data_IF_201383031635
#
_entry.id   IF_201383031635
#
_cell.length_a   1.000
_cell.length_b   1.000
_cell.length_c   1.000
_cell.angle_alpha   90.00
_cell.angle_beta   90.00
_cell.angle_gamma   90.00
#
_symmetry.space_group_name_H-M   'P 1'
#
loop_
_entity.id
_entity.type
_entity.pdbx_description
1 polymer ?
#
# COMPACT_ATOMS: atom_id res chain seq x y z
N UNK A 1 -25.33 -11.51 0.38
CA UNK A 1 -24.19 -10.05 0.02
C UNK A 1 -23.16 -10.68 -0.69
N UNK A 2 -22.79 -10.09 -1.89
CA UNK A 2 -21.29 -10.09 -2.57
C UNK A 2 -20.15 -9.29 -2.30
N UNK A 3 -18.93 -9.96 -2.18
CA UNK A 3 -18.24 -8.58 -1.75
C UNK A 3 -16.81 -9.68 -2.78
N UNK A 4 -16.29 -8.33 -3.41
CA UNK A 4 -15.12 -8.66 -4.19
C UNK A 4 -13.61 -8.07 -3.66
N UNK A 5 -12.90 -8.67 -3.75
CA UNK A 5 -11.73 -8.46 -3.52
C UNK A 5 -10.55 -8.04 -4.86
N UNK A 6 -10.43 -7.17 -4.73
CA UNK A 6 -9.78 -7.01 -6.25
C UNK A 6 -8.07 -6.77 -5.35
N UNK A 7 -7.06 -7.94 -5.52
CA UNK A 7 -5.88 -7.83 -5.30
C UNK A 7 -5.27 -8.84 -6.12
N UNK A 8 -3.76 -8.81 -5.63
CA UNK A 8 -2.47 -10.16 -6.15
C UNK A 8 -3.46 -11.63 -6.16
N UNK A 9 -2.97 -12.29 -6.89
CA UNK A 9 -2.96 -13.88 -6.97
C UNK A 9 -3.10 -14.44 -5.53
N UNK A 10 -4.32 -14.55 -5.36
CA UNK A 10 -4.77 -15.33 -3.96
C UNK A 10 -3.76 -16.69 -3.39
N UNK A 11 -3.10 -16.86 -4.62
CA UNK A 11 -2.17 -18.14 -4.11
C UNK A 11 -0.73 -17.48 -4.06
N UNK A 12 -0.39 -16.38 -3.80
CA UNK A 12 0.57 -16.00 -3.20
C UNK A 12 0.45 -14.93 -2.37
N UNK A 13 -0.40 -15.13 -1.29
CA UNK A 13 -0.81 -14.38 0.20
C UNK A 13 -0.50 -15.69 1.13
N UNK A 14 0.25 -14.70 2.39
CA UNK A 14 1.07 -15.76 3.45
C UNK A 14 -0.55 -15.66 4.02
N UNK A 15 -1.03 -16.64 4.39
CA UNK A 15 -1.96 -16.64 5.45
C UNK A 15 -2.13 -16.90 6.96
N UNK A 16 -0.64 -16.55 7.01
CA UNK A 16 -0.34 -16.40 8.75
C UNK A 16 -0.13 -15.04 8.99
N UNK A 17 -0.03 -13.35 7.83
CA UNK A 17 0.34 -12.66 7.69
C UNK A 17 -0.44 -11.54 7.31
N UNK A 18 -1.48 -11.96 6.22
CA UNK A 18 -2.30 -11.62 5.51
C UNK A 18 -3.45 -11.07 5.82
N UNK A 19 -3.56 -9.49 5.85
CA UNK A 19 -5.22 -9.07 6.67
C UNK A 19 -6.16 -9.01 5.25
N UNK A 20 -5.86 -9.54 4.16
CA UNK A 20 -6.90 -9.66 3.05
C UNK A 20 -7.24 -10.47 3.26
N UNK A 21 -6.53 -11.78 3.34
CA UNK A 21 -6.76 -13.08 3.77
C UNK A 21 -7.69 -13.24 4.95
N UNK A 22 -7.83 -12.36 6.13
CA UNK A 22 -8.35 -12.59 7.11
C UNK A 22 -9.66 -11.90 7.19
N UNK A 23 -10.09 -11.14 6.10
CA UNK A 23 -11.34 -10.17 5.60
C UNK A 23 -12.00 -11.14 5.20
N UNK A 24 -11.04 -12.27 3.84
CA UNK A 24 -12.09 -13.15 3.10
C UNK A 24 -12.25 -14.19 4.11
N UNK A 25 -11.73 -14.46 4.64
CA UNK A 25 -11.96 -15.53 5.51
C UNK A 25 -13.26 -15.61 6.57
N UNK A 26 -13.59 -14.09 6.97
CA UNK A 26 -14.46 -13.65 7.83
C UNK A 26 -15.62 -13.82 7.22
N UNK A 27 -15.34 -12.86 6.02
CA UNK A 27 -16.52 -12.66 5.35
C UNK A 27 -17.46 -14.10 4.65
N UNK A 28 -16.35 -14.78 4.52
CA UNK A 28 -16.94 -16.28 3.92
C UNK A 28 -17.52 -17.25 5.32
N UNK A 29 -16.80 -17.03 6.38
CA UNK A 29 -17.65 -17.40 7.53
C UNK A 29 -19.03 -16.98 8.06
N UNK A 30 -19.06 -15.43 7.46
CA UNK A 30 -20.82 -15.16 7.65
C UNK A 30 -21.53 -14.98 6.54
N UNK A 31 -21.39 -16.44 5.82
CA UNK A 31 -21.98 -16.82 4.33
C UNK A 31 -22.02 -15.61 3.78
N UNK A 32 -21.19 -14.83 3.08
CA UNK A 32 -20.83 -13.96 2.17
C UNK A 32 -20.33 -14.53 0.89
N UNK A 33 -21.36 -13.95 0.03
CA UNK A 33 -20.17 -14.68 -1.28
C UNK A 33 -19.32 -14.07 -1.77
N UNK A 34 -17.88 -14.32 -1.56
CA UNK A 34 -16.72 -13.64 -2.04
C UNK A 34 -16.05 -13.97 -3.50
N UNK A 35 -16.11 -12.76 -4.05
CA UNK A 35 -15.22 -12.63 -5.26
C UNK A 35 -13.91 -12.66 -5.39
N UNK A 36 -13.21 -12.50 -6.51
CA UNK A 36 -11.46 -12.16 -6.74
C UNK A 36 -11.87 -11.50 -7.81
N UNK A 37 -10.65 -10.57 -8.04
CA UNK A 37 -10.15 -10.02 -9.44
C UNK A 37 -9.24 -9.81 -9.45
N UNK A 38 -8.37 -9.68 -10.71
CA UNK A 38 -6.55 -8.94 -10.81
C UNK A 38 -7.03 -7.62 -11.50
N UNK A 39 -6.42 -6.46 -10.60
CA UNK A 39 -6.91 -4.72 -11.11
C UNK A 39 -6.51 -5.07 -12.38
N UNK A 40 -6.22 -5.96 -13.55
CA UNK A 40 -5.84 -5.48 -14.85
C UNK A 40 -7.42 -6.57 -15.71
N UNK A 41 -8.17 -7.26 -14.69
CA UNK A 41 -9.16 -7.27 -15.35
C UNK A 41 -10.30 -6.84 -15.29
N UNK A 42 -10.33 -5.39 -14.85
CA UNK A 42 -11.63 -4.45 -14.78
C UNK A 42 -11.25 -3.55 -15.99
N UNK A 43 -12.39 -3.58 -16.47
CA UNK A 43 -12.49 -3.04 -18.01
C UNK A 43 -13.97 -1.82 -17.64
N UNK A 44 -13.74 -0.72 -18.48
CA UNK A 44 -14.90 0.33 -18.49
C UNK A 44 -15.82 -0.15 -20.23
N UNK A 45 -17.13 -0.64 -20.41
CA UNK A 45 -17.58 -0.61 -22.02
C UNK A 45 -18.65 0.38 -21.68
N UNK A 46 -18.03 1.37 -22.68
CA UNK A 46 -19.17 2.99 -22.89
C UNK A 46 -19.78 2.64 -24.02
N UNK A 47 -21.13 2.58 -23.92
CA UNK A 47 -22.17 3.17 -25.18
C UNK A 47 -23.60 3.19 -24.64
N UNK A 48 -23.43 4.79 -24.76
CA UNK A 48 -24.97 5.43 -23.94
C UNK A 48 -24.40 5.15 -22.72
N UNK A 49 -24.12 4.20 -22.25
CA UNK A 49 -24.35 4.27 -20.51
C UNK A 49 -22.85 3.57 -20.67
N UNK A 50 -21.91 4.20 -19.52
CA UNK A 50 -20.94 3.23 -18.97
C UNK A 50 -20.90 2.53 -18.29
N UNK A 51 -20.37 1.19 -18.21
CA UNK A 51 -20.74 0.06 -17.49
C UNK A 51 -19.10 -0.58 -17.22
N UNK A 52 -18.82 -0.73 -15.92
CA UNK A 52 -18.02 -1.36 -15.15
C UNK A 52 -17.74 -2.39 -14.95
N UNK A 53 -16.90 -3.29 -15.59
CA UNK A 53 -17.03 -4.98 -15.46
C UNK A 53 -15.78 -5.23 -15.00
N UNK A 54 -15.76 -6.55 -14.56
CA UNK A 54 -14.88 -7.42 -14.57
C UNK A 54 -14.95 -8.72 -14.75
N UNK A 55 -13.29 -9.73 -15.15
CA UNK A 55 -13.64 -10.94 -14.59
C UNK A 55 -13.62 -11.42 -13.33
N UNK A 56 -14.01 -12.37 -12.71
CA UNK A 56 -13.99 -12.57 -11.48
C UNK A 56 -14.12 -14.01 -11.27
N UNK A 57 -13.75 -14.41 -10.17
CA UNK A 57 -13.68 -16.04 -9.33
C UNK A 57 -14.39 -15.69 -8.12
N UNK A 58 -14.89 -17.13 -8.13
CA UNK A 58 -15.55 -16.66 -6.69
C UNK A 58 -14.14 -18.04 -6.00
N UNK A 59 -14.27 -16.84 -4.50
CA UNK A 59 -13.29 -17.36 -3.44
C UNK A 59 -13.90 -18.86 -2.94
N UNK A 60 -13.32 -19.59 -2.44
CA UNK A 60 -13.74 -20.46 -0.97
C UNK A 60 -12.04 -21.14 -0.23
N UNK A 61 -12.74 -21.26 0.90
CA UNK A 61 -11.57 -21.95 1.33
C UNK A 61 -11.45 -23.76 1.73
N UNK A 62 -10.28 -24.17 1.32
CA UNK A 62 -10.04 -25.56 1.42
C UNK A 62 -10.13 -25.72 2.82
N UNK A 63 -9.87 -27.60 3.40
CA UNK A 63 -10.15 -27.60 4.65
C UNK A 63 -9.16 -27.16 5.23
N UNK A 64 -7.77 -27.38 4.87
CA UNK A 64 -6.42 -26.87 5.40
C UNK A 64 -6.82 -24.94 5.22
N UNK A 65 -7.53 -24.33 5.23
CA UNK A 65 -7.56 -23.07 5.67
C UNK A 65 -7.10 -22.11 4.33
N UNK A 66 -6.51 -22.63 3.05
CA UNK A 66 -6.13 -22.23 1.82
C UNK A 66 -6.72 -21.66 1.08
N UNK A 67 -6.45 -20.37 0.67
CA UNK A 67 -7.58 -19.55 -0.09
C UNK A 67 -8.10 -21.04 -1.82
N UNK A 68 -8.81 -20.79 -2.08
CA UNK A 68 -9.23 -21.30 -3.46
C UNK A 68 -10.50 -20.66 -4.76
N UNK A 69 -9.50 -20.61 -5.43
CA UNK A 69 -10.60 -19.92 -6.62
C UNK A 69 -10.03 -21.02 -8.13
N UNK A 70 -11.05 -20.95 -9.16
CA UNK A 70 -10.90 -21.66 -10.29
C UNK A 70 -10.41 -20.30 -11.61
N UNK A 71 -9.24 -20.59 -11.78
CA UNK A 71 -8.59 -19.72 -12.83
C UNK A 71 -9.16 -19.98 -14.10
N UNK A 72 -9.81 -20.87 -14.22
CA UNK A 72 -10.65 -21.24 -15.71
C UNK A 72 -11.92 -21.18 -15.86
N UNK A 73 -12.52 -20.38 -15.00
CA UNK A 73 -14.06 -20.21 -15.02
C UNK A 73 -14.00 -18.89 -14.14
N UNK A 74 -13.70 -17.69 -15.58
CA UNK A 74 -14.03 -16.27 -15.18
C UNK A 74 -15.14 -16.08 -15.16
N UNK A 75 -16.13 -15.45 -14.56
CA UNK A 75 -17.19 -14.69 -15.15
C UNK A 75 -16.95 -13.70 -15.07
N UNK A 76 -17.51 -13.23 -16.42
CA UNK A 76 -17.78 -11.27 -16.40
C UNK A 76 -18.85 -11.05 -15.46
N UNK A 77 -18.64 -10.30 -14.60
CA UNK A 77 -19.58 -9.37 -14.04
C UNK A 77 -19.70 -7.75 -14.08
N UNK A 78 -20.98 -7.59 -14.10
CA UNK A 78 -20.90 -5.76 -13.77
C UNK A 78 -20.90 -5.18 -12.78
N UNK A 79 -19.95 -4.82 -11.74
CA UNK A 79 -19.09 -4.29 -11.06
C UNK A 79 -20.17 -3.38 -10.39
N UNK A 80 -21.66 -3.12 -10.52
CA UNK A 80 -22.63 -2.29 -9.97
C UNK A 80 -23.40 -3.64 -9.37
N UNK A 81 -23.61 -4.33 -9.72
CA UNK A 81 -23.81 -6.17 -8.63
C UNK A 81 -23.22 -6.46 -7.44
N UNK A 82 -21.73 -5.66 -7.29
CA UNK A 82 -21.45 -6.34 -6.00
C UNK A 82 -21.87 -5.16 -4.58
N UNK A 83 -22.25 -5.77 -3.65
CA UNK A 83 -22.42 -4.62 -2.20
C UNK A 83 -20.96 -3.69 -1.85
N UNK A 84 -20.19 -4.59 -2.18
CA UNK A 84 -18.51 -4.12 -1.20
C UNK A 84 -17.34 -4.15 -2.87
N UNK A 85 -16.55 -4.01 -2.63
CA UNK A 85 -15.56 -3.68 -3.35
C UNK A 85 -14.14 -3.33 -2.25
N UNK A 86 -13.11 -4.50 -2.17
CA UNK A 86 -12.04 -3.89 -1.29
C UNK A 86 -10.85 -3.89 -2.17
N UNK A 87 -10.30 -2.76 -2.39
CA UNK A 87 -9.18 -2.23 -3.18
C UNK A 87 -7.71 -2.69 -2.33
N UNK A 88 -7.24 -4.19 -2.71
CA UNK A 88 -6.14 -4.73 -1.65
C UNK A 88 -4.99 -5.49 -2.39
N UNK A 89 -4.65 -4.80 -4.23
CA UNK A 89 -3.22 -5.06 -4.62
C UNK A 89 -2.48 -4.43 -3.95
N UNK A 90 -1.30 -5.06 -4.08
CA UNK A 90 -0.15 -4.16 -3.02
C UNK A 90 0.38 -3.37 -4.52
N UNK A 91 1.27 -2.60 -3.87
CA UNK A 91 2.14 -1.72 -4.75
C UNK A 91 2.87 -2.21 -6.12
N UNK A 92 3.08 -1.73 -6.83
CA UNK A 92 3.51 -0.39 -7.36
C UNK A 92 2.38 0.46 -7.60
N UNK A 93 2.31 1.58 -6.76
CA UNK A 93 1.39 2.87 -7.31
C UNK A 93 1.82 3.88 -7.78
N UNK A 94 1.29 3.10 -9.51
CA UNK A 94 1.89 3.69 -10.54
C UNK A 94 0.22 3.56 -11.71
N UNK A 95 0.75 4.34 -12.62
CA UNK A 95 -0.57 4.86 -13.80
C UNK A 95 -1.49 3.59 -13.42
N UNK A 96 -1.15 2.03 -13.66
CA UNK A 96 -2.16 0.96 -13.68
C UNK A 96 -2.86 0.88 -12.54
N UNK A 97 -2.29 1.08 -11.73
CA UNK A 97 -3.27 1.28 -10.58
C UNK A 97 -3.97 2.68 -10.26
N UNK A 98 -3.66 3.61 -10.71
CA UNK A 98 -4.29 5.07 -10.78
C UNK A 98 -5.68 4.91 -11.24
N UNK A 99 -5.66 4.66 -12.71
CA UNK A 99 -6.01 4.39 -13.93
C UNK A 99 -7.56 3.51 -13.36
N UNK A 100 -6.94 1.67 -12.73
CA UNK A 100 -8.15 1.37 -12.41
C UNK A 100 -8.86 2.10 -10.99
N UNK A 101 -8.64 2.99 -10.33
CA UNK A 101 -8.99 3.30 -9.09
C UNK A 101 -10.22 4.47 -10.06
N UNK A 102 -9.76 5.20 -11.21
CA UNK A 102 -10.82 6.07 -11.83
C UNK A 102 -11.90 5.16 -12.20
N UNK A 103 -12.16 3.68 -12.73
CA UNK A 103 -12.75 3.31 -13.32
C UNK A 103 -13.98 2.82 -12.47
N UNK A 104 -12.95 2.48 -10.99
CA UNK A 104 -14.30 2.47 -9.86
C UNK A 104 -14.95 3.34 -9.12
N UNK A 105 -14.47 4.65 -9.24
CA UNK A 105 -14.76 5.79 -9.05
C UNK A 105 -16.03 6.09 -10.10
N UNK A 106 -16.64 5.32 -11.20
CA UNK A 106 -17.80 5.77 -11.75
C UNK A 106 -18.73 4.32 -11.27
N UNK A 107 -18.61 3.52 -10.22
CA UNK A 107 -19.72 2.81 -10.02
C UNK A 107 -20.40 3.52 -8.67
N UNK A 108 -21.51 3.45 -8.64
CA UNK A 108 -22.42 4.18 -7.50
C UNK A 108 -22.92 3.36 -6.48
N UNK A 109 -23.39 2.33 -7.01
CA UNK A 109 -23.88 1.74 -5.80
C UNK A 109 -22.90 0.40 -4.79
N UNK A 110 -21.89 0.19 -4.92
CA UNK A 110 -21.00 -0.39 -4.44
C UNK A 110 -20.53 0.06 -3.09
N UNK A 111 -19.96 -0.12 -1.73
CA UNK A 111 -19.37 0.10 -1.05
C UNK A 111 -17.90 -0.04 -1.06
N UNK A 112 -17.19 0.72 -1.79
CA UNK A 112 -15.72 0.76 -1.97
C UNK A 112 -14.90 1.18 -0.89
N UNK A 113 -13.73 -0.16 -0.10
CA UNK A 113 -13.34 0.41 0.48
C UNK A 113 -11.55 -0.16 0.19
N UNK A 114 -10.61 0.88 0.20
CA UNK A 114 -11.24 1.96 0.85
C UNK A 114 -11.45 2.95 -0.35
N UNK A 115 -12.11 4.11 -0.13
CA UNK A 115 -12.58 5.10 -1.30
C UNK A 115 -11.42 5.42 -2.31
N UNK A 116 -11.50 5.10 -3.57
CA UNK A 116 -10.75 4.98 -4.68
C UNK A 116 -9.95 6.03 -4.87
N UNK A 117 -10.80 7.57 -4.97
CA UNK A 117 -10.54 8.77 -4.86
C UNK A 117 -9.78 9.08 -3.74
N UNK A 118 -10.01 8.89 -3.03
CA UNK A 118 -9.21 9.25 -1.87
C UNK A 118 -7.41 8.34 -1.73
N UNK A 119 -7.88 7.05 -1.94
CA UNK A 119 -6.73 6.33 -2.57
C UNK A 119 -5.54 7.01 -3.30
N UNK A 120 -5.91 7.92 -4.41
CA UNK A 120 -5.36 8.58 -4.52
C UNK A 120 -4.74 10.19 -4.25
N UNK A 121 -5.69 10.70 -3.46
CA UNK A 121 -5.68 11.98 -3.01
C UNK A 121 -4.84 12.26 -1.83
N UNK A 122 -4.64 10.55 -1.22
CA UNK A 122 -3.79 10.80 -0.21
C UNK A 122 -2.75 9.33 0.15
N UNK A 123 -1.80 9.69 -0.85
CA UNK A 123 -0.82 8.35 -1.33
C UNK A 123 0.24 8.31 -0.14
N UNK A 124 0.35 7.32 1.17
CA UNK A 124 0.91 6.65 2.22
C UNK A 124 1.99 7.49 2.54
N UNK A 125 2.97 8.06 2.00
CA UNK A 125 3.72 8.67 2.22
C UNK A 125 3.83 10.47 2.08
N UNK A 126 2.94 11.00 1.03
CA UNK A 126 2.85 12.34 0.61
C UNK A 126 1.57 12.67 1.93
N UNK A 127 1.14 11.89 2.36
CA UNK A 127 -0.13 12.16 3.71
C UNK A 127 0.61 13.39 4.72
N UNK A 128 1.77 13.01 4.83
CA UNK A 128 2.68 13.51 6.00
C UNK A 128 2.67 15.09 5.59
N UNK A 129 2.52 15.61 4.31
CA UNK A 129 2.27 17.12 3.98
C UNK A 129 1.15 17.76 4.96
N UNK A 130 0.03 17.09 5.34
CA UNK A 130 -0.87 17.69 5.45
C UNK A 130 -1.09 17.56 6.87
N UNK A 131 0.03 17.18 7.87
CA UNK A 131 0.49 17.48 9.32
C UNK A 131 1.78 17.60 9.77
N UNK A 132 2.27 18.65 9.37
CA UNK A 132 4.11 19.12 9.28
C UNK A 132 4.18 18.75 11.04
N UNK A 133 3.70 19.17 12.00
CA UNK A 133 3.78 19.64 13.51
C UNK A 133 4.09 18.00 13.46
N UNK A 134 3.37 16.57 13.08
CA UNK A 134 3.63 15.39 13.42
C UNK A 134 5.10 14.88 12.44
N UNK A 135 5.23 15.74 11.74
CA UNK A 135 6.30 15.06 10.42
C UNK A 135 7.54 15.14 11.11
N UNK A 136 8.62 14.80 11.32
CA UNK A 136 10.01 15.19 11.06
C UNK A 136 10.78 16.54 10.24
N UNK A 137 11.37 16.71 10.48
CA UNK A 137 12.18 17.76 8.67
C UNK A 137 12.29 16.97 8.00
N UNK A 138 11.35 17.10 6.45
CA UNK A 138 11.23 16.48 5.39
C UNK A 138 11.39 17.16 4.29
N UNK A 139 12.17 17.09 2.91
CA UNK A 139 12.35 17.54 2.10
C UNK A 139 11.50 16.20 0.85
N UNK A 140 10.40 16.94 0.33
CA UNK A 140 10.71 15.98 -1.04
C UNK A 140 10.61 16.57 -2.57
N UNK A 141 11.57 16.03 -3.24
CA UNK A 141 12.34 16.59 -3.99
C UNK A 141 13.14 15.61 -5.38
N UNK A 142 13.24 16.03 -6.24
CA UNK A 142 13.79 15.67 -7.30
C UNK A 142 14.97 16.47 -7.23
N UNK A 143 15.21 17.96 -7.05
CA UNK A 143 16.23 18.94 -7.05
C UNK A 143 17.67 18.64 -6.12
N UNK A 144 18.32 18.23 -6.95
CA UNK A 144 19.66 17.21 -6.01
C UNK A 144 20.30 18.60 -5.28
N UNK A 145 20.46 19.97 -5.73
CA UNK A 145 21.12 21.09 -4.88
C UNK A 145 20.26 20.81 -3.59
N UNK A 146 18.87 21.10 -3.85
CA UNK A 146 18.29 21.09 -2.61
C UNK A 146 18.15 19.98 -1.51
N UNK A 147 17.95 18.77 -2.35
CA UNK A 147 18.78 17.56 -1.68
C UNK A 147 20.06 17.88 -0.56
N UNK A 148 20.97 17.87 -1.07
CA UNK A 148 22.66 18.25 -0.74
C UNK A 148 22.67 18.85 0.18
N UNK A 149 21.43 20.42 -0.05
CA UNK A 149 21.55 21.48 1.18
C UNK A 149 20.98 20.95 2.28
N UNK A 150 19.48 20.13 2.37
CA UNK A 150 18.89 19.61 3.07
C UNK A 150 19.77 18.41 4.06
N UNK A 151 20.56 17.95 3.19
CA UNK A 151 21.33 16.65 3.99
C UNK A 151 22.35 17.55 4.81
N UNK A 152 22.82 18.23 4.25
CA UNK A 152 24.33 19.35 5.28
C UNK A 152 23.09 19.77 5.83
N UNK A 153 22.10 20.37 6.44
CA UNK A 153 22.04 20.88 7.50
C UNK A 153 21.36 20.31 8.65
N UNK A 154 20.60 18.72 7.67
CA UNK A 154 20.61 17.78 8.75
C UNK A 154 21.47 16.67 9.49
N UNK A 155 22.61 17.00 8.86
CA UNK A 155 23.48 15.49 9.08
C UNK A 155 23.44 13.99 8.91
N UNK A 156 22.32 13.63 9.46
CA UNK A 156 21.96 12.21 9.10
C UNK A 156 20.62 12.37 8.85
N UNK A 157 20.23 11.60 7.51
CA UNK A 157 18.86 11.53 7.01
C UNK A 157 18.62 9.67 6.24
N UNK A 158 17.12 10.36 6.37
CA UNK A 158 16.69 8.76 5.35
C UNK A 158 16.32 9.27 4.16
N UNK A 159 16.78 8.46 3.15
CA UNK A 159 16.34 8.80 1.63
C UNK A 159 15.27 7.52 1.47
N UNK A 160 14.03 8.02 1.03
CA UNK A 160 13.30 6.71 0.86
C UNK A 160 12.34 7.04 -0.79
N UNK A 161 12.25 6.05 -1.33
CA UNK A 161 11.43 6.72 -2.87
C UNK A 161 10.07 7.60 -2.42
N UNK A 162 9.35 8.28 -2.85
CA UNK A 162 7.89 8.62 -2.67
C UNK A 162 6.88 7.45 -2.97
N UNK A 163 7.02 6.55 -3.98
CA UNK A 163 6.05 5.32 -4.23
C UNK A 163 6.97 4.01 -3.78
N UNK A 164 6.23 3.19 -3.25
CA UNK A 164 6.69 1.98 -3.00
C UNK A 164 6.62 1.68 -1.03
N UNK A 165 6.59 0.20 -1.03
CA UNK A 165 6.18 -0.47 0.00
C UNK A 165 7.63 -1.20 1.04
N UNK A 166 7.10 -1.97 1.68
CA UNK A 166 8.04 -3.00 2.77
C UNK A 166 9.04 -2.08 2.86
N UNK A 167 9.48 -0.92 2.96
CA UNK A 167 11.02 -1.06 3.15
C UNK A 167 12.13 -0.78 1.67
N UNK A 168 11.60 -1.12 0.79
CA UNK A 168 12.33 -1.03 -0.60
C UNK A 168 12.61 0.12 -0.86
N UNK A 169 14.62 0.21 -1.02
CA UNK A 169 14.93 1.51 -1.35
C UNK A 169 15.33 1.99 0.06
N UNK A 170 14.79 2.03 1.29
CA UNK A 170 15.33 3.10 2.57
C UNK A 170 16.58 3.01 2.39
N UNK A 171 17.36 3.83 2.65
CA UNK A 171 18.83 4.03 3.18
C UNK A 171 18.79 4.95 4.13
N UNK A 172 19.61 4.75 4.63
CA UNK A 172 20.50 6.12 5.59
C UNK A 172 21.54 6.59 5.12
N UNK A 173 21.96 8.17 4.84
CA UNK A 173 22.67 9.08 4.56
C UNK A 173 23.57 10.29 5.37
N UNK A 174 24.23 9.73 5.55
CA UNK A 174 25.19 10.96 6.18
C UNK A 174 25.68 12.35 5.30
N UNK A 175 26.15 13.46 6.07
CA UNK A 175 25.94 14.45 4.94
C UNK A 175 27.47 14.55 4.66
N UNK A 176 28.33 13.68 5.30
CA UNK A 176 30.08 13.00 4.66
C UNK A 176 30.32 12.46 3.65
N UNK A 177 29.18 11.69 3.19
CA UNK A 177 29.31 10.30 2.01
C UNK A 177 29.96 11.22 0.98
N UNK A 178 30.79 10.61 0.20
CA UNK A 178 31.66 10.99 -0.79
C UNK A 178 30.23 10.79 -1.97
N UNK A 179 30.88 11.20 -3.30
CA UNK A 179 30.57 11.46 -4.42
C UNK A 179 28.63 11.45 -4.17
N UNK A 180 28.36 12.52 -2.96
CA UNK A 180 26.86 12.53 -2.92
C UNK A 180 25.89 12.87 -4.21
N UNK A 181 26.31 13.50 -4.72
CA UNK A 181 25.44 14.22 -6.12
C UNK A 181 25.40 12.80 -7.19
N UNK A 182 26.45 12.15 -7.22
CA UNK A 182 26.56 10.84 -8.30
C UNK A 182 25.59 9.94 -7.78
N UNK A 183 25.28 9.82 -6.66
CA UNK A 183 24.66 8.78 -5.69
C UNK A 183 22.83 8.72 -5.63
N UNK A 184 22.78 10.37 -5.65
CA UNK A 184 21.50 10.61 -5.63
C UNK A 184 20.85 10.76 -7.29
N UNK A 185 21.71 10.98 -7.97
CA UNK A 185 21.17 10.73 -9.12
C UNK A 185 20.86 9.75 -9.88
N UNK A 186 21.67 8.93 -9.24
CA UNK A 186 21.67 7.08 -9.55
C UNK A 186 20.50 7.17 -9.08
N UNK A 187 19.87 7.28 -7.64
CA UNK A 187 19.07 6.98 -7.22
C UNK A 187 17.65 7.40 -7.09
N UNK A 188 17.46 8.67 -7.58
CA UNK A 188 16.42 8.99 -8.45
C UNK A 188 16.22 8.34 -9.58
N UNK A 189 17.33 8.35 -10.50
CA UNK A 189 17.06 7.42 -11.92
C UNK A 189 16.44 6.07 -11.75
N UNK A 190 17.18 5.44 -10.42
CA UNK A 190 16.02 3.87 -10.12
C UNK A 190 14.65 4.23 -9.60
N UNK A 191 14.04 5.05 -8.87
CA UNK A 191 12.91 5.02 -8.92
C UNK A 191 11.99 5.93 -9.96
N UNK A 192 12.41 5.77 -11.38
CA UNK A 192 11.04 6.15 -12.45
C UNK A 192 11.82 8.02 -12.53
N UNK A 193 12.71 8.31 -12.41
CA UNK A 193 12.83 10.17 -12.02
C UNK A 193 12.11 10.52 -11.06
N UNK A 194 11.22 10.02 -10.21
CA UNK A 194 10.37 10.63 -9.38
C UNK A 194 10.86 11.10 -8.09
N UNK A 195 9.75 12.23 -7.80
CA UNK A 195 10.50 13.23 -6.45
C UNK A 195 11.14 11.90 -5.38
N UNK A 196 12.22 12.14 -4.60
CA UNK A 196 12.56 11.13 -3.47
C UNK A 196 11.90 11.98 -1.97
N UNK A 197 11.66 11.16 -1.20
CA UNK A 197 11.59 11.90 0.31
C UNK A 197 12.71 11.91 1.30
N UNK A 198 13.58 12.98 1.86
CA UNK A 198 14.50 12.84 2.56
C UNK A 198 13.95 13.69 3.58
N UNK A 199 14.35 12.70 4.83
CA UNK A 199 13.89 12.76 6.14
C UNK A 199 14.56 12.91 6.91
N UNK A 200 14.79 13.63 8.35
CA UNK A 200 15.90 13.90 9.44
C UNK A 200 15.65 12.29 10.41
N UNK A 201 16.79 11.56 10.16
CA UNK A 201 17.17 10.67 10.96
C UNK A 201 16.55 10.73 12.34
N UNK A 202 15.73 9.68 12.78
CA UNK A 202 15.32 9.20 14.51
C UNK A 202 16.19 8.83 15.05
N UNK A 203 16.71 9.03 15.88
CA UNK A 203 17.68 7.72 16.79
C UNK A 203 16.70 6.84 17.16
N UNK A 204 15.49 7.24 17.75
CA UNK A 204 15.09 6.62 18.72
C UNK A 204 14.22 5.09 18.06
N UNK A 205 14.14 5.02 16.64
CA UNK A 205 13.67 3.83 15.72
C UNK A 205 13.80 2.97 16.07
N UNK A 206 15.04 2.70 16.54
CA UNK A 206 15.26 1.04 17.23
C UNK A 206 14.26 0.99 18.13
N UNK A 207 13.98 1.60 19.31
CA UNK A 207 12.36 1.84 19.90
C UNK A 207 11.55 0.74 19.23
N UNK A 208 11.19 1.20 18.15
CA UNK A 208 10.39 0.48 17.05
C UNK A 208 9.14 1.84 17.02
N UNK A 209 8.43 0.99 16.05
CA UNK A 209 7.13 1.87 15.37
C UNK A 209 6.02 1.91 15.90
N UNK A 210 4.73 2.44 16.23
CA UNK A 210 3.78 1.95 16.55
C UNK A 210 2.92 1.96 15.47
N UNK A 211 2.21 0.92 15.00
CA UNK A 211 1.20 0.70 13.67
C UNK A 211 -0.47 0.88 14.58
N UNK A 212 -1.15 1.91 14.43
CA UNK A 212 -2.28 2.11 14.66
C UNK A 212 -3.38 1.77 13.62
N UNK A 213 -4.05 0.63 13.55
CA UNK A 213 -5.22 -0.01 12.60
C UNK A 213 -6.32 1.54 12.75
N UNK A 214 -7.49 1.79 12.39
CA UNK A 214 -8.55 3.14 12.14
C UNK A 214 -9.57 1.94 11.31
N UNK A 215 -10.87 2.09 12.03
CA UNK A 215 -11.41 1.71 11.34
C UNK A 215 -13.13 2.82 11.34
N UNK A 216 -13.08 3.84 10.26
CA UNK A 216 -14.12 4.62 10.25
C UNK A 216 -13.95 5.73 11.33
N UNK A 217 -12.43 6.19 11.97
CA UNK A 217 -12.11 6.49 12.56
C UNK A 217 -11.54 6.67 14.00
N UNK A 218 -12.21 5.40 14.12
CA UNK A 218 -12.11 4.85 15.22
C UNK A 218 -11.05 3.44 15.57
N UNK A 219 -9.83 3.41 16.85
CA UNK A 219 -8.61 2.46 16.53
C UNK A 219 -9.42 1.04 16.88
N UNK A 220 -8.94 0.74 16.01
CA UNK A 220 -9.60 -1.29 15.90
C UNK A 220 -8.26 -1.74 16.66
N UNK A 221 -7.12 -1.26 16.81
CA UNK A 221 -5.93 -1.82 17.64
C UNK A 221 -4.85 -1.53 17.20
N UNK A 222 -3.86 -1.84 18.00
CA UNK A 222 -2.22 -0.72 17.55
C UNK A 222 -1.41 -2.02 18.10
N UNK A 223 0.00 -2.15 17.22
CA UNK A 223 0.98 -3.03 17.42
C UNK A 223 2.29 -2.18 17.40
N UNK A 224 3.13 -2.44 18.29
CA UNK A 224 4.63 -2.36 18.21
C UNK A 224 5.29 -3.14 17.60
N UNK A 225 6.35 -2.48 16.40
CA UNK A 225 7.00 -3.06 15.54
C UNK A 225 8.38 -2.62 16.12
N UNK A 226 8.89 -3.42 16.56
CA UNK A 226 10.41 -3.16 16.68
C UNK A 226 11.45 -3.90 15.59
N UNK A 227 12.08 -3.04 14.97
CA UNK A 227 13.56 -3.45 13.86
C UNK A 227 14.39 -4.82 14.68
N UNK A 228 14.80 -5.64 14.10
CA UNK A 228 15.77 -6.35 13.89
C UNK A 228 17.35 -5.99 14.39
N UNK A 229 18.21 -6.48 15.18
CA UNK A 229 19.41 -5.63 15.79
C UNK A 229 20.22 -5.27 14.94
N UNK A 230 20.78 -4.52 13.74
CA UNK A 230 21.13 -3.81 13.10
C UNK A 230 20.35 -3.43 11.85
N UNK A 231 19.19 -3.51 11.27
CA UNK A 231 17.87 -3.18 10.68
C UNK A 231 17.75 -2.02 11.04
N UNK A 232 17.71 -0.68 10.12
CA UNK A 232 16.69 0.36 9.87
C UNK A 232 15.36 0.27 9.63
N UNK A 233 14.64 -0.81 9.28
CA UNK A 233 13.19 -1.05 9.10
C UNK A 233 12.92 -1.65 9.93
N UNK A 234 11.44 -1.23 10.56
CA UNK A 234 10.18 -2.04 11.68
C UNK A 234 9.40 -3.22 10.70
N UNK A 235 9.26 -3.23 9.40
CA UNK A 235 8.67 -3.45 8.88
C UNK A 235 8.54 -5.32 8.96
N UNK A 236 7.44 -5.94 9.32
CA UNK A 236 7.40 -6.75 9.12
C UNK A 236 8.06 -8.10 8.17
N UNK A 237 7.66 -7.60 6.78
CA UNK A 237 8.38 -8.15 5.16
C UNK A 237 10.22 -7.71 5.43
N UNK A 238 10.89 -7.11 6.53
CA UNK A 238 11.90 -7.03 6.61
C UNK A 238 12.06 -7.80 7.80
N UNK A 239 11.51 -8.08 8.48
CA UNK A 239 11.63 -8.80 9.52
C UNK A 239 11.88 -8.84 11.25
N UNK A 240 11.05 -7.40 11.39
CA UNK A 240 10.65 -6.68 12.18
C UNK A 240 9.72 -8.21 13.11
N UNK A 241 9.53 -7.50 14.59
CA UNK A 241 8.72 -7.89 15.57
C UNK A 241 7.60 -7.20 15.91
N UNK A 242 6.31 -8.26 15.99
CA UNK A 242 5.28 -7.30 16.89
C UNK A 242 6.18 -7.45 18.32
N UNK A 243 5.14 -6.61 18.94
CA UNK A 243 5.07 -6.64 20.58
C UNK A 243 3.97 -5.76 20.36
N UNK A 244 3.00 -6.51 21.39
CA UNK A 244 1.95 -6.00 22.01
C UNK A 244 1.91 -4.49 23.12
N UNK A 245 1.11 -3.73 22.54
CA UNK A 245 1.03 -2.48 23.17
C UNK A 245 0.17 -1.85 23.48
N UNK A 246 -0.17 -0.90 24.12
CA UNK A 246 -1.25 -0.17 24.76
C UNK A 246 -1.78 1.96 23.79
#
# INVERSE_FOLDING_TARGET
MKFLFQMDDPKKININEDSTYMLIKESLNRGIDCYYNDPRWVFSEINKVNKIKSHVSRLSLKKNNQLSYQRKILKEIDLEHMNAIFIRQDPPFDLNYISNTYLLDQLKKPLILNNSKEIRNFPEKHIMMNFPELTPPTLISSNIEAIIKFIKKNKEVIIKPAYGNGGLGIQKISHNKTNLSTFLKNYIKKFSNCPVIIQRFLKNFKKGDKRIILINGDIAGAVLRVPRTNSIKANFHAGGRAVETN
#
